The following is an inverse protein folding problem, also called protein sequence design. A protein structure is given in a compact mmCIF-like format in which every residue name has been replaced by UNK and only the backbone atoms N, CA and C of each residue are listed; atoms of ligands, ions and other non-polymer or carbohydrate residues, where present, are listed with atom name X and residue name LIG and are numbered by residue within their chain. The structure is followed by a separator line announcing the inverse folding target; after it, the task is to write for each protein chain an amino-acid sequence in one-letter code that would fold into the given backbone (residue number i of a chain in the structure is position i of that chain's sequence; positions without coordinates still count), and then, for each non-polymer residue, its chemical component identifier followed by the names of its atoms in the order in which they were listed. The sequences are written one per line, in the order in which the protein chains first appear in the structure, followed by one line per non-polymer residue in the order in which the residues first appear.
data_IF_656770477994
#
_entry.id   IF_656770477994
#
_cell.length_a   1.000
_cell.length_b   1.000
_cell.length_c   1.000
_cell.angle_alpha   90.00
_cell.angle_beta   90.00
_cell.angle_gamma   90.00
#
_symmetry.space_group_name_H-M   'P 1'
#
loop_
_entity.id
_entity.type
_entity.pdbx_description
1 polymer ?
#
# COMPACT_ATOMS: atom_id res chain seq x y z
N UNK A 1 -19.61 20.26 17.66
CA UNK A 1 -19.18 19.62 16.65
C UNK A 1 -18.26 19.69 16.17
N UNK A 2 -17.29 18.58 16.41
CA UNK A 2 -16.38 17.98 16.76
C UNK A 2 -15.48 17.58 14.88
N UNK A 3 -14.49 18.99 14.32
CA UNK A 3 -13.69 18.78 13.44
C UNK A 3 -12.85 17.41 13.92
N UNK A 4 -12.71 16.25 13.61
CA UNK A 4 -12.12 15.31 13.43
C UNK A 4 -10.65 15.88 12.19
N UNK A 5 -9.69 16.45 12.41
CA UNK A 5 -8.33 16.41 11.57
C UNK A 5 -8.01 15.57 11.26
N UNK A 6 -8.67 14.62 10.17
CA UNK A 6 -8.47 13.85 9.10
C UNK A 6 -7.53 14.27 8.13
N UNK A 7 -5.82 14.55 7.55
CA UNK A 7 -5.23 15.45 6.64
C UNK A 7 -6.39 14.51 5.43
N UNK A 8 -6.65 14.89 4.43
CA UNK A 8 -7.53 14.49 3.34
C UNK A 8 -6.57 13.49 2.82
N UNK A 9 -6.67 12.26 2.81
CA UNK A 9 -5.84 10.93 1.96
C UNK A 9 -7.48 10.70 0.77
N UNK A 10 -6.64 11.78 -0.34
CA UNK A 10 -7.92 11.69 -1.18
C UNK A 10 -7.55 10.18 -2.16
N UNK A 11 -7.38 9.02 -1.74
CA UNK A 11 -7.59 7.82 -2.41
C UNK A 11 -8.45 8.22 -3.83
N UNK A 12 -9.24 8.22 -3.59
CA UNK A 12 -10.44 7.95 -4.81
C UNK A 12 -9.83 8.80 -5.59
N UNK A 13 -8.77 9.93 -5.63
CA UNK A 13 -8.54 10.52 -6.64
C UNK A 13 -7.16 9.62 -7.28
N UNK A 14 -6.42 9.24 -6.69
CA UNK A 14 -5.58 8.34 -7.01
C UNK A 14 -6.07 7.15 -7.83
N UNK A 15 -7.41 6.13 -7.72
CA UNK A 15 -8.13 5.58 -8.06
C UNK A 15 -8.86 6.07 -9.36
N UNK A 16 -9.54 6.90 -9.13
CA UNK A 16 -9.80 7.80 -10.61
C UNK A 16 -8.99 8.30 -11.82
N UNK A 17 -7.59 9.02 -11.31
CA UNK A 17 -6.90 9.28 -12.34
C UNK A 17 -6.47 7.71 -13.25
N UNK A 18 -5.95 6.51 -11.92
CA UNK A 18 -5.49 5.49 -12.67
C UNK A 18 -6.50 4.46 -13.42
N UNK A 19 -7.95 4.88 -13.41
CA UNK A 19 -9.18 4.22 -13.79
C UNK A 19 -9.26 4.86 -15.11
N UNK A 20 -8.78 6.46 -15.15
CA UNK A 20 -9.16 7.06 -16.46
C UNK A 20 -7.85 6.44 -17.44
N UNK A 21 -6.87 6.89 -17.00
CA UNK A 21 -5.49 6.34 -17.69
C UNK A 21 -5.91 4.60 -18.34
N UNK A 22 -6.61 3.86 -17.43
CA UNK A 22 -6.56 2.22 -17.96
C UNK A 22 -7.98 2.89 -18.97
N UNK A 23 -8.54 3.53 -19.10
CA UNK A 23 -9.98 3.11 -19.62
C UNK A 23 -10.86 2.19 -19.08
N UNK A 24 -10.70 1.84 -17.38
CA UNK A 24 -11.51 0.86 -16.74
C UNK A 24 -11.27 0.76 -15.16
N UNK A 25 -12.53 0.40 -14.85
CA UNK A 25 -11.50 0.37 -13.79
C UNK A 25 -10.92 -0.55 -12.92
N UNK A 26 -9.99 -0.26 -11.28
CA UNK A 26 -8.92 -1.13 -10.89
C UNK A 26 -9.14 -2.14 -10.28
N UNK A 27 -8.92 -3.31 -9.85
CA UNK A 27 -8.96 -3.92 -9.29
C UNK A 27 -8.16 -4.75 -8.82
N UNK A 28 -8.39 -5.12 -7.40
CA UNK A 28 -7.37 -6.02 -6.68
C UNK A 28 -6.18 -6.91 -7.38
N UNK A 29 -6.49 -7.52 -8.52
CA UNK A 29 -5.80 -7.89 -9.60
C UNK A 29 -5.08 -7.32 -10.12
N UNK A 30 -4.05 -6.92 -9.91
CA UNK A 30 -2.43 -6.26 -10.34
C UNK A 30 -2.76 -5.95 -11.70
N UNK A 31 -3.30 -4.62 -11.35
CA UNK A 31 -2.34 -3.60 -12.56
C UNK A 31 -1.20 -2.65 -12.20
N UNK A 32 -0.29 -3.03 -13.40
CA UNK A 32 1.39 -2.41 -12.55
C UNK A 32 1.36 -0.87 -13.20
N UNK A 33 1.24 0.00 -12.60
CA UNK A 33 2.13 1.27 -12.61
C UNK A 33 3.73 1.39 -12.79
N UNK A 34 4.24 2.95 -13.87
CA UNK A 34 5.38 3.29 -13.93
C UNK A 34 5.31 3.75 -13.10
N UNK A 35 6.83 3.13 -11.77
CA UNK A 35 7.68 4.12 -10.67
C UNK A 35 8.53 4.44 -11.32
N UNK A 36 9.01 5.82 -11.13
CA UNK A 36 10.52 6.17 -11.67
C UNK A 36 11.71 5.83 -10.84
N UNK A 37 12.93 5.42 -10.24
CA UNK A 37 13.91 5.22 -9.78
C UNK A 37 14.03 6.42 -8.67
N UNK A 38 13.02 7.52 -8.57
CA UNK A 38 13.18 8.39 -7.61
C UNK A 38 11.86 8.14 -7.04
N UNK A 39 10.81 7.53 -6.79
CA UNK A 39 9.32 7.06 -6.95
C UNK A 39 9.53 5.58 -5.54
N UNK A 40 10.24 4.52 -6.41
CA UNK A 40 11.27 3.80 -5.42
C UNK A 40 11.71 3.88 -4.54
N UNK A 41 12.73 4.94 -4.65
CA UNK A 41 13.74 5.26 -3.57
C UNK A 41 13.02 6.04 -2.24
N UNK A 42 11.68 6.15 -2.73
CA UNK A 42 10.78 6.61 -1.43
C UNK A 42 10.45 5.28 -0.53
N UNK A 43 10.30 3.89 -1.04
CA UNK A 43 10.00 2.78 -0.19
C UNK A 43 11.42 2.52 1.02
N UNK A 44 10.74 2.27 1.85
CA UNK A 44 11.83 1.78 3.10
C UNK A 44 11.53 0.18 2.69
N UNK A 45 12.79 -0.81 3.67
CA UNK A 45 12.77 -2.22 3.22
C UNK A 45 12.03 -2.63 3.96
N UNK A 46 11.36 -2.44 5.04
CA UNK A 46 9.86 -2.86 5.32
C UNK A 46 9.02 -2.74 4.35
N UNK A 47 8.61 -1.95 3.65
CA UNK A 47 7.54 -1.84 2.78
C UNK A 47 7.42 -2.78 1.70
N UNK A 48 9.08 -3.05 1.15
CA UNK A 48 9.55 -3.98 0.19
C UNK A 48 9.32 -5.42 0.10
N UNK A 49 9.11 -5.47 1.51
CA UNK A 49 9.33 -6.69 2.78
C UNK A 49 8.03 -7.01 2.43
N UNK A 50 6.77 -6.13 3.13
CA UNK A 50 5.42 -6.20 3.12
C UNK A 50 4.73 -6.25 1.60
N UNK A 51 5.38 -5.52 0.54
CA UNK A 51 4.84 -6.03 -0.96
C UNK A 51 5.44 -7.44 -1.40
N UNK A 52 6.63 -7.71 -1.40
CA UNK A 52 6.97 -9.33 -1.46
C UNK A 52 5.97 -10.19 -1.13
N UNK A 53 5.62 -10.16 0.47
CA UNK A 53 4.70 -11.14 0.98
C UNK A 53 3.28 -10.72 0.23
N UNK A 54 2.74 -9.40 0.13
CA UNK A 54 1.62 -9.47 -0.16
C UNK A 54 1.56 -9.68 -1.53
N UNK A 55 2.05 -8.81 -2.57
CA UNK A 55 1.82 -9.21 -4.10
C UNK A 55 2.94 -10.02 -5.18
N UNK A 56 4.15 -10.63 -4.32
CA UNK A 56 5.07 -11.11 -4.85
C UNK A 56 5.92 -10.48 -5.55
N UNK A 57 5.52 -9.26 -4.95
CA UNK A 57 6.91 -8.01 -6.17
C UNK A 57 7.59 -7.68 -5.22
N UNK A 58 9.24 -8.22 -6.24
CA UNK A 58 10.08 -7.57 -5.53
C UNK A 58 11.27 -6.56 -6.25
N UNK A 59 10.96 -5.82 -5.95
CA UNK A 59 11.46 -4.22 -5.84
C UNK A 59 12.87 -4.35 -5.75
N UNK A 60 14.01 -4.53 -6.79
CA UNK A 60 15.25 -4.03 -6.34
C UNK A 60 15.74 -2.58 -5.82
N UNK A 61 17.13 -2.73 -4.55
CA UNK A 61 17.30 -1.56 -4.69
C UNK A 61 18.44 -0.51 -5.40
N UNK A 62 18.95 -1.32 -6.31
CA UNK A 62 19.87 -0.88 -7.31
C UNK A 62 19.53 -0.09 -8.50
N UNK A 63 18.03 -0.31 -8.97
CA UNK A 63 17.56 0.07 -10.08
C UNK A 63 17.56 1.28 -10.27
N UNK A 64 18.37 1.42 -11.76
CA UNK A 64 18.14 3.16 -12.13
C UNK A 64 17.66 3.41 -13.72
N UNK A 65 16.21 2.31 -13.45
CA UNK A 65 15.27 2.45 -14.77
C UNK A 65 13.81 2.10 -14.00
N UNK A 66 13.08 3.10 -14.88
CA UNK A 66 11.67 2.82 -14.25
C UNK A 66 11.10 1.49 -14.36
N UNK A 67 10.42 1.09 -13.21
CA UNK A 67 9.91 -0.38 -13.29
C UNK A 67 7.95 -0.38 -13.10
N UNK A 68 7.08 -1.27 -14.03
CA UNK A 68 6.18 -2.00 -13.22
C UNK A 68 5.70 -2.07 -11.98
N UNK A 69 5.12 -1.53 -11.13
CA UNK A 69 5.02 -1.93 -9.75
C UNK A 69 3.29 -1.93 -9.17
N UNK A 70 2.75 -2.68 -8.35
CA UNK A 70 1.89 -3.28 -8.40
C UNK A 70 0.80 -1.52 -7.94
N UNK A 71 -0.55 -1.22 -7.60
CA UNK A 71 -1.33 -0.01 -7.35
C UNK A 71 -0.96 0.03 -5.83
N UNK A 72 -0.37 -0.90 -5.14
CA UNK A 72 -0.55 -1.29 -3.25
C UNK A 72 0.71 -0.32 -3.06
N UNK A 73 1.99 -0.75 -4.21
CA UNK A 73 3.66 -0.14 -3.91
C UNK A 73 3.74 1.16 -4.11
N UNK A 74 2.22 1.77 -5.24
CA UNK A 74 2.53 2.99 -5.82
C UNK A 74 1.28 3.91 -4.66
N UNK A 75 0.80 3.50 -3.87
CA UNK A 75 -0.06 3.86 -2.92
C UNK A 75 1.03 4.16 -1.94
N UNK A 76 1.90 3.15 -1.29
CA UNK A 76 3.01 3.34 -0.36
C UNK A 76 3.80 4.55 -0.64
N UNK A 77 3.95 4.90 -2.06
CA UNK A 77 5.29 5.76 -2.64
C UNK A 77 4.27 6.99 -2.24
N UNK A 78 3.08 6.99 -3.35
CA UNK A 78 2.18 8.53 -3.04
C UNK A 78 2.11 9.06 -1.60
N UNK A 79 2.02 8.28 -0.64
CA UNK A 79 1.85 8.51 0.91
C UNK A 79 3.02 8.78 1.90
N UNK A 80 3.80 8.09 1.56
CA UNK A 80 5.52 8.52 2.10
C UNK A 80 5.68 9.75 1.49
N UNK A 81 5.45 10.37 0.16
CA UNK A 81 5.90 11.63 -0.85
C UNK A 81 4.70 12.78 -0.08
N UNK A 82 3.72 12.20 0.52
CA UNK A 82 2.82 13.64 1.12
C UNK A 82 2.95 13.56 2.64
N UNK A 83 3.84 12.30 3.19
CA UNK A 83 3.64 12.47 4.59
C UNK A 83 2.41 12.36 4.77
N UNK A 84 1.53 11.36 4.81
CA UNK A 84 0.63 10.49 5.30
C UNK A 84 1.09 9.20 5.58
N UNK A 85 2.34 8.65 5.12
CA UNK A 85 2.74 7.56 5.88
C UNK A 85 4.64 7.66 6.34
N UNK A 86 4.25 7.96 7.90
CA UNK A 86 5.34 8.04 8.68
C UNK A 86 5.79 6.75 9.48
N UNK A 87 7.19 6.51 8.97
CA UNK A 87 7.97 4.97 10.02
C UNK A 87 7.48 4.02 9.39
N UNK A 88 6.98 2.81 10.06
CA UNK A 88 6.49 1.24 9.45
C UNK A 88 5.15 1.54 9.12
N UNK A 89 5.04 0.68 8.20
CA UNK A 89 3.10 0.66 7.46
C UNK A 89 2.88 -0.24 9.36
N UNK A 90 1.54 0.17 9.06
CA UNK A 90 0.67 -0.40 10.41
C UNK A 90 -0.57 -1.41 10.05
N UNK A 91 -1.17 -1.90 11.13
CA UNK A 91 -2.52 -2.29 10.63
C UNK A 91 -3.71 -1.45 10.81
N UNK A 92 -3.69 -0.50 11.70
CA UNK A 92 -4.49 0.90 11.56
C UNK A 92 -4.25 1.19 9.90
N UNK A 93 -2.87 1.43 9.49
CA UNK A 93 -2.84 2.52 7.98
C UNK A 93 -3.52 1.18 7.02
N UNK A 94 -2.92 0.17 7.12
CA UNK A 94 -3.52 -0.56 5.98
C UNK A 94 -5.37 -1.10 6.09
N UNK A 95 -5.75 -0.74 7.20
CA UNK A 95 -7.00 -1.03 7.49
C UNK A 95 -8.01 -0.09 6.73
N UNK A 96 -7.19 1.74 6.91
CA UNK A 96 -7.89 2.81 6.67
C UNK A 96 -7.52 2.86 5.04
N UNK A 97 -6.87 2.40 4.36
CA UNK A 97 -6.31 2.27 3.05
C UNK A 97 -7.17 1.19 2.66
N UNK A 98 -7.36 0.00 3.08
CA UNK A 98 -8.60 -1.20 2.63
C UNK A 98 -10.18 -0.51 2.61
N UNK A 99 -10.51 -0.27 3.54
CA UNK A 99 -11.53 0.75 4.10
C UNK A 99 -11.84 1.70 2.63
N UNK A 100 -11.13 2.81 2.63
CA UNK A 100 -11.30 3.83 1.63
C UNK A 100 -11.40 2.96 -0.10
N UNK A 101 -10.31 2.20 -0.58
CA UNK A 101 -10.69 1.50 -1.49
C UNK A 101 -12.24 0.46 -1.81
N UNK A 102 -12.31 -0.18 -0.57
CA UNK A 102 -14.04 -0.61 -0.52
C UNK A 102 -15.22 0.45 -1.17
N UNK A 103 -14.70 1.30 -0.54
CA UNK A 103 -15.90 2.35 -0.99
C UNK A 103 -15.62 3.43 -1.98
N UNK A 104 -14.53 2.68 -2.76
CA UNK A 104 -14.47 3.79 -4.21
C UNK A 104 -15.08 2.52 -5.51
N UNK A 105 -15.70 3.65 -6.12
CA UNK A 105 -17.05 3.20 -7.36
C UNK A 105 -15.56 3.16 -8.49
N UNK A 106 -14.62 3.79 -8.42
CA UNK A 106 -13.64 3.70 -9.37
C UNK A 106 -12.70 1.95 -9.64
N UNK A 107 -12.89 1.33 -8.17
CA UNK A 107 -12.83 0.09 -7.85
C UNK A 107 -11.50 -0.25 -6.60
N UNK A 108 -11.24 -1.20 -6.11
CA UNK A 108 -10.48 -1.47 -5.04
C UNK A 108 -9.05 -2.45 -5.62
N UNK A 109 -8.28 -1.87 -5.53
CA UNK A 109 -6.99 -2.28 -5.64
C UNK A 109 -6.05 -3.25 -4.36
N UNK A 110 -7.17 -3.23 -3.40
CA UNK A 110 -6.93 -4.42 -2.31
C UNK A 110 -7.99 -5.42 -2.60
N UNK A 111 -7.90 -6.62 -2.87
CA UNK A 111 -8.95 -7.29 -2.46
C UNK A 111 -8.67 -7.96 -1.17
N UNK A 112 -9.55 -8.76 -0.81
CA UNK A 112 -10.19 -9.30 0.62
C UNK A 112 -8.79 -9.57 0.93
N UNK A 113 -8.32 -10.95 -0.09
CA UNK A 113 -6.89 -11.96 -0.01
C UNK A 113 -5.49 -11.01 0.55
N UNK A 114 -5.52 -9.79 -0.45
CA UNK A 114 -4.45 -8.66 -0.42
C UNK A 114 -4.37 -8.20 1.16
N UNK A 115 -5.72 -7.88 1.55
CA UNK A 115 -5.54 -7.08 2.62
C UNK A 115 -5.61 -8.28 3.68
N UNK A 116 -6.01 -9.68 3.76
CA UNK A 116 -5.60 -10.74 4.79
C UNK A 116 -4.53 -11.20 5.11
N UNK A 117 -3.32 -10.93 3.91
CA UNK A 117 -2.04 -11.31 3.55
C UNK A 117 -1.16 -10.08 4.10
N UNK A 118 -1.62 -8.91 4.09
CA UNK A 118 -1.39 -7.57 4.79
C UNK A 118 -1.16 -7.46 6.45
N UNK A 119 -2.49 -7.92 6.53
CA UNK A 119 -2.89 -8.14 8.27
C UNK A 119 -1.76 -9.45 8.88
N UNK A 120 -1.70 -10.20 7.76
CA UNK A 120 -0.84 -11.73 8.74
C UNK A 120 0.38 -11.73 8.60
N UNK A 121 0.86 -10.63 7.51
CA UNK A 121 2.16 -9.58 7.86
C UNK A 121 2.83 -9.19 8.35
N UNK A 122 1.89 -7.92 8.97
CA UNK A 122 2.03 -6.96 10.11
C UNK A 122 2.07 -7.47 11.07
N UNK A 123 0.74 -8.37 12.00
CA UNK A 123 0.63 -9.07 13.06
C UNK A 123 1.68 -9.95 13.34
N UNK A 124 2.14 -10.66 12.70
CA UNK A 124 3.34 -11.64 12.29
C UNK A 124 4.65 -10.99 12.77
N UNK A 125 5.44 -9.64 12.41
CA UNK A 125 5.94 -8.94 12.37
C UNK A 125 5.98 -8.64 13.79
N UNK A 126 4.71 -7.96 14.34
CA UNK A 126 5.03 -7.14 15.47
C UNK A 126 4.82 -8.24 16.63
N UNK A 127 4.53 -9.81 16.35
CA UNK A 127 4.61 -10.77 17.18
C UNK A 127 6.50 -11.32 17.54
N UNK A 128 6.61 -11.02 16.22
CA UNK A 128 8.22 -11.25 16.57
C UNK A 128 9.01 -10.07 17.02
N UNK A 129 8.60 -9.15 17.32
CA UNK A 129 9.12 -8.10 18.11
C UNK A 129 8.71 -7.87 19.49
N UNK A 130 7.99 -8.83 20.14
CA UNK A 130 7.78 -8.95 21.29
C UNK A 130 8.70 -10.61 21.55
N UNK A 131 9.67 -10.93 22.54
CA UNK A 131 10.21 -11.69 22.80
C UNK A 131 9.90 -12.91 24.02
N UNK A 132 8.55 -11.90 24.47
CA UNK A 132 8.09 -12.68 25.36
C UNK A 132 6.48 -13.40 25.00
N UNK A 133 6.13 -13.47 23.88
CA UNK A 133 5.04 -13.51 23.03
C UNK A 133 5.00 -15.34 22.58
N UNK A 134 4.31 -15.86 23.65
CA UNK A 134 4.14 -16.99 23.98
C UNK A 134 2.44 -17.79 23.03
N UNK A 135 2.91 -18.42 21.88
CA UNK A 135 1.84 -19.29 21.51
C UNK A 135 0.97 -19.90 22.51
N UNK A 136 -0.10 -19.31 22.91
CA UNK A 136 -1.14 -20.25 24.28
C UNK A 136 -2.19 -21.22 23.50
#
# INVERSE_FOLDING_TARGET
MNHTTTSSFDLSVLLHAASMECGRFVTGETRWIVAEPADLARLTADDRELLHVVTDERIDWAEHESRLTSFFAWQLICDRATGALVGEVTVPYVEAVFTAYEMCVDGSPMSGDLFDLALAYLVGRDLRVDPDYVWV
#
